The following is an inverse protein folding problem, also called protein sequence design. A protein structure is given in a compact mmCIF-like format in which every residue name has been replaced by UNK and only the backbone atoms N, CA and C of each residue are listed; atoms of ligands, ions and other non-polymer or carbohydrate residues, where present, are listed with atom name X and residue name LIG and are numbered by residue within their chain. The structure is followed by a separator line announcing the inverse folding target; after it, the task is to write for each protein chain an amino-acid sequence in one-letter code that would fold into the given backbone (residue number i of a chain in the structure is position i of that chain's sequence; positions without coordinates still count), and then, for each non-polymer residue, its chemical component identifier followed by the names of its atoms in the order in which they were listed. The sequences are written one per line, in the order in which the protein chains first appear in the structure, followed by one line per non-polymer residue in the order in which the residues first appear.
data_IF_751582460281
#
_entry.id   IF_751582460281
#
_cell.length_a   1.000
_cell.length_b   1.000
_cell.length_c   1.000
_cell.angle_alpha   90.00
_cell.angle_beta   90.00
_cell.angle_gamma   90.00
#
_symmetry.space_group_name_H-M   'P 1'
#
loop_
_entity.id
_entity.type
_entity.pdbx_description
1 polymer ?
#
# COMPACT_ATOMS: atom_id res chain seq x y z
N UNK A 1 12.70 0.15 2.16
CA UNK A 1 11.38 0.31 0.99
C UNK A 1 12.13 -0.22 -0.38
N UNK A 2 10.85 -1.24 -1.00
CA UNK A 2 11.44 -1.62 -2.13
C UNK A 2 10.91 -0.71 -3.37
N UNK A 3 10.71 -1.15 -4.41
CA UNK A 3 10.63 -0.39 -5.87
C UNK A 3 9.06 -1.39 -6.08
N UNK A 4 8.24 -0.86 -6.51
CA UNK A 4 6.73 -1.26 -6.85
C UNK A 4 7.22 -2.03 -8.31
N UNK A 5 6.84 -2.98 -8.55
CA UNK A 5 6.95 -3.19 -10.18
C UNK A 5 5.81 -2.64 -10.83
N UNK A 6 5.08 -2.75 -10.98
CA UNK A 6 3.47 -1.69 -11.53
C UNK A 6 4.03 -2.49 -13.05
N UNK A 7 3.48 -3.81 -12.49
CA UNK A 7 3.25 -4.88 -13.92
C UNK A 7 1.76 -4.33 -14.70
N UNK A 8 1.09 -3.40 -14.42
CA UNK A 8 -0.16 -3.15 -14.86
C UNK A 8 0.05 -1.51 -15.38
N UNK A 9 1.63 -0.86 -15.75
CA UNK A 9 1.73 0.00 -15.89
C UNK A 9 1.12 1.58 -15.49
N UNK A 10 -0.60 1.61 -14.80
CA UNK A 10 -0.77 2.79 -14.54
C UNK A 10 -1.14 2.98 -12.95
N UNK A 11 -0.02 2.49 -12.23
CA UNK A 11 -0.24 2.00 -10.59
C UNK A 11 0.49 3.46 -10.23
N UNK A 12 -0.25 4.61 -9.29
CA UNK A 12 0.06 5.74 -8.59
C UNK A 12 0.99 5.21 -6.92
N UNK A 13 1.07 4.27 -6.64
CA UNK A 13 2.16 3.21 -6.30
C UNK A 13 3.42 3.06 -6.49
N UNK A 14 4.80 3.40 -6.20
CA UNK A 14 6.14 4.07 -6.56
C UNK A 14 6.58 2.83 -5.89
N UNK A 15 6.65 2.61 -4.70
CA UNK A 15 7.37 1.69 -3.53
C UNK A 15 6.43 1.57 -2.67
N UNK A 16 7.14 0.40 -1.49
CA UNK A 16 6.40 -0.47 -0.46
C UNK A 16 7.57 -0.44 0.43
N UNK A 17 7.11 -0.83 1.85
CA UNK A 17 7.68 -1.64 2.50
C UNK A 17 7.12 -2.54 3.68
N UNK A 18 7.73 -3.50 3.81
CA UNK A 18 6.74 -4.43 5.02
C UNK A 18 7.13 -4.51 5.87
N UNK A 19 6.78 -4.23 7.04
CA UNK A 19 6.96 -3.99 8.54
C UNK A 19 6.76 -4.98 9.58
N UNK A 20 6.66 -5.42 10.49
CA UNK A 20 6.14 -6.44 11.49
C UNK A 20 4.64 -6.26 11.65
N UNK A 21 3.67 -7.04 10.62
CA UNK A 21 2.07 -6.34 11.10
C UNK A 21 1.92 -5.19 10.38
N UNK A 22 2.70 -4.31 9.19
CA UNK A 22 2.33 -3.75 8.86
C UNK A 22 2.80 -3.45 7.37
N UNK A 23 2.30 -2.27 6.54
CA UNK A 23 2.86 -2.49 5.33
C UNK A 23 2.97 -0.54 5.11
N UNK A 24 4.13 -0.11 4.89
CA UNK A 24 4.15 1.32 4.17
C UNK A 24 4.12 1.04 2.70
N UNK A 25 2.91 2.07 1.99
CA UNK A 25 3.22 2.06 0.65
C UNK A 25 3.06 3.91 0.34
N UNK A 26 4.02 3.92 -0.77
CA UNK A 26 4.89 4.86 -1.52
C UNK A 26 3.94 5.69 -2.61
N UNK A 27 2.96 6.39 -2.65
CA UNK A 27 2.28 7.32 -4.09
C UNK A 27 3.52 7.94 -4.67
N UNK A 28 3.30 8.26 -5.78
CA UNK A 28 4.40 9.63 -6.90
C UNK A 28 3.87 10.76 -6.89
N UNK A 29 2.22 10.75 -6.15
CA UNK A 29 1.62 12.32 -5.90
C UNK A 29 1.00 12.18 -4.73
N UNK A 30 0.63 13.14 -4.26
CA UNK A 30 -0.44 13.41 -3.31
C UNK A 30 0.15 14.57 -2.25
N UNK A 31 -0.56 14.88 -1.65
CA UNK A 31 -0.23 15.69 0.08
C UNK A 31 0.90 14.84 0.65
N UNK A 32 0.67 13.37 0.94
CA UNK A 32 1.59 12.59 1.47
C UNK A 32 2.51 11.92 0.67
N UNK A 33 3.40 11.06 0.79
CA UNK A 33 4.04 10.27 -0.42
C UNK A 33 4.40 9.23 0.39
N UNK A 34 3.64 8.65 1.95
CA UNK A 34 4.05 7.71 2.27
C UNK A 34 2.44 7.55 3.42
N UNK A 35 2.01 6.23 3.46
CA UNK A 35 0.89 5.92 3.98
C UNK A 35 1.10 4.43 4.82
N UNK A 36 0.78 4.12 5.72
CA UNK A 36 1.22 2.97 6.51
C UNK A 36 -0.50 2.40 7.08
N UNK A 37 -0.29 0.89 6.48
CA UNK A 37 -1.48 0.20 7.00
C UNK A 37 -0.82 -0.75 7.72
N UNK A 38 -1.70 -0.82 9.22
CA UNK A 38 -1.44 -1.76 10.06
C UNK A 38 -2.20 -2.79 10.01
N UNK A 39 -2.44 -3.71 11.42
CA UNK A 39 -3.43 -4.38 12.07
C UNK A 39 -4.44 -3.98 12.38
N UNK A 40 -4.63 -2.68 12.73
CA UNK A 40 -5.97 -1.86 13.44
C UNK A 40 -6.45 -1.14 12.35
N UNK A 41 -5.65 -0.46 12.00
CA UNK A 41 -6.19 0.49 10.88
C UNK A 41 -5.48 0.24 9.52
N UNK A 42 -6.10 -1.02 8.61
CA UNK A 42 -7.17 -1.25 7.97
C UNK A 42 -7.48 -2.45 8.52
N UNK A 43 -6.77 -3.36 9.64
CA UNK A 43 -6.97 -4.72 9.49
C UNK A 43 -6.18 -5.58 9.36
N UNK A 44 -5.56 -6.68 10.08
CA UNK A 44 -4.54 -7.56 9.65
C UNK A 44 -5.22 -8.57 8.64
N UNK A 45 -6.73 -8.53 7.87
CA UNK A 45 -6.59 -9.46 7.10
C UNK A 45 -6.20 -8.89 4.99
N UNK A 46 -6.81 -6.94 5.43
CA UNK A 46 -6.23 -6.27 4.57
C UNK A 46 -4.97 -5.79 4.49
N UNK A 47 -4.41 -6.10 5.35
CA UNK A 47 -2.65 -6.30 5.59
C UNK A 47 -2.82 -7.13 4.98
N UNK A 48 -2.70 -8.41 5.02
CA UNK A 48 -2.05 -9.48 4.42
C UNK A 48 -2.40 -9.58 3.14
N UNK A 49 -3.53 -8.99 2.47
CA UNK A 49 -4.06 -8.76 0.64
C UNK A 49 -2.96 -7.83 0.58
N UNK A 50 -2.82 -6.10 1.27
CA UNK A 50 -2.11 -5.56 0.76
C UNK A 50 -0.58 -5.86 0.07
N UNK A 51 0.27 -6.60 0.96
CA UNK A 51 1.20 -7.52 0.75
C UNK A 51 2.03 -8.26 0.15
N UNK A 52 0.20 -9.09 -0.24
CA UNK A 52 0.27 -9.94 -1.02
C UNK A 52 0.49 -9.49 -2.94
N UNK A 53 -0.42 -8.47 -2.97
CA UNK A 53 -0.78 -7.35 -3.76
C UNK A 53 0.95 -6.61 -4.49
N UNK A 54 1.20 -6.34 -2.73
CA UNK A 54 2.70 -5.21 -3.05
C UNK A 54 3.76 -6.15 -3.76
N UNK A 55 3.84 -7.41 -3.09
CA UNK A 55 4.86 -8.29 -3.93
C UNK A 55 4.83 -8.73 -5.15
N UNK A 56 3.33 -9.31 -5.93
CA UNK A 56 2.70 -9.45 -6.90
C UNK A 56 3.43 -8.60 -7.25
N UNK A 57 3.47 -7.31 -7.33
CA UNK A 57 3.71 -6.41 -8.11
C UNK A 57 2.90 -5.54 -8.95
N UNK A 58 1.34 -6.31 -8.97
CA UNK A 58 -0.13 -5.89 -9.64
C UNK A 58 -1.23 -5.49 -8.52
N UNK A 59 -2.07 -4.86 -9.23
CA UNK A 59 -3.27 -4.53 -7.94
C UNK A 59 -3.16 -3.79 -7.52
N UNK A 60 -1.96 -3.04 -6.13
CA UNK A 60 -2.33 -2.70 -5.19
C UNK A 60 -2.90 -1.69 -5.19
N UNK A 61 -2.28 -0.74 -6.34
CA UNK A 61 -3.08 1.21 -5.64
C UNK A 61 -4.73 0.57 -6.40
N UNK A 62 -5.19 -0.58 -7.15
CA UNK A 62 -6.61 -0.36 -7.37
C UNK A 62 -7.64 -0.60 -5.91
N UNK A 63 -6.56 -1.91 -5.26
CA UNK A 63 -7.00 -2.29 -3.93
C UNK A 63 -7.26 -1.18 -3.04
N UNK A 64 -6.01 -0.72 -2.72
CA UNK A 64 -6.00 0.56 -1.71
C UNK A 64 -7.03 1.80 -2.34
N UNK A 65 -7.27 2.02 -3.81
CA UNK A 65 -8.48 2.80 -4.02
C UNK A 65 -10.06 2.32 -3.80
N UNK A 66 -9.86 0.95 -4.01
CA UNK A 66 -11.51 0.51 -4.11
C UNK A 66 -11.93 -0.18 -2.82
N UNK A 67 -11.04 -0.38 -1.97
CA UNK A 67 -11.34 -1.02 -0.62
C UNK A 67 -10.59 -0.09 0.44
N UNK A 68 -9.16 -0.22 0.51
CA UNK A 68 -9.12 0.25 2.01
C UNK A 68 -9.49 2.13 2.04
N UNK A 69 -9.47 2.90 0.96
CA UNK A 69 -9.49 4.36 1.16
C UNK A 69 -8.72 4.94 1.66
N UNK A 70 -9.11 5.89 2.83
CA UNK A 70 -8.67 6.35 3.32
C UNK A 70 -8.44 5.60 5.04
N UNK A 71 -8.43 4.32 5.08
CA UNK A 71 -8.39 3.84 6.47
C UNK A 71 -6.90 3.09 6.59
N UNK A 72 -5.99 4.31 6.49
CA UNK A 72 -4.29 3.90 6.83
C UNK A 72 -4.07 4.38 8.46
N UNK A 73 -3.42 3.94 9.31
CA UNK A 73 -2.89 4.42 10.73
C UNK A 73 -2.06 5.80 10.65
N UNK A 74 -1.28 5.84 9.89
CA UNK A 74 -0.33 7.15 9.62
C UNK A 74 0.06 7.57 8.12
N UNK A 75 0.22 8.91 8.19
CA UNK A 75 0.66 9.40 6.53
C UNK A 75 1.62 10.49 6.56
N UNK A 76 3.09 10.64 5.70
CA UNK A 76 3.48 11.57 6.32
C UNK A 76 4.49 11.73 4.61
#
# INVERSE_FOLDING_TARGET
MERYKNLGGDSGVIAYELGQGEITVQFADGAYRNYVYDSIKPGAATVVELRRLAVAGSGLNSYITRVVRANYSRRY
#
